data_IF_757217493810
#
_entry.id   IF_757217493810
#
_cell.length_a   1.000
_cell.length_b   1.000
_cell.length_c   1.000
_cell.angle_alpha   90.00
_cell.angle_beta   90.00
_cell.angle_gamma   90.00
#
_symmetry.space_group_name_H-M   'P 1'
#
loop_
_entity.id
_entity.type
_entity.pdbx_description
1 polymer ?
#
# COMPACT_ATOMS: atom_id res chain seq x y z
N UNK A 1 14.07 28.21 -18.27
CA UNK A 1 12.77 27.26 -17.93
C UNK A 1 11.77 27.66 -17.54
N UNK A 2 10.41 28.03 -18.07
CA UNK A 2 9.41 28.51 -17.73
C UNK A 2 9.07 27.48 -16.62
N UNK A 3 8.48 28.29 -15.32
CA UNK A 3 8.21 27.59 -14.55
C UNK A 3 6.59 27.70 -14.64
N UNK A 4 6.15 26.24 -14.33
CA UNK A 4 4.92 25.86 -14.18
C UNK A 4 4.77 25.70 -13.09
N UNK A 5 3.18 25.74 -12.70
CA UNK A 5 1.98 26.14 -11.62
C UNK A 5 1.76 24.15 -11.60
N UNK A 6 2.05 23.65 -10.41
CA UNK A 6 1.85 22.35 -10.25
C UNK A 6 0.46 21.79 -10.19
N UNK A 7 -0.82 22.38 -10.58
CA UNK A 7 -2.27 21.96 -10.65
C UNK A 7 -1.94 21.79 -12.49
N UNK A 8 -1.53 23.24 -13.03
CA UNK A 8 -1.36 23.46 -14.98
C UNK A 8 -0.70 21.66 -15.50
N UNK A 9 0.29 21.64 -14.21
CA UNK A 9 1.05 20.45 -14.61
C UNK A 9 0.29 19.06 -14.65
N UNK A 10 -0.46 18.85 -13.20
CA UNK A 10 -1.16 17.98 -13.19
C UNK A 10 -2.53 17.58 -14.28
N UNK A 11 -3.37 18.81 -14.59
CA UNK A 11 -4.28 18.77 -14.92
C UNK A 11 -3.88 18.46 -16.37
N UNK A 12 -2.87 19.20 -17.35
CA UNK A 12 -2.59 18.40 -18.40
C UNK A 12 -2.31 17.20 -18.55
N UNK A 13 -1.40 16.97 -17.67
CA UNK A 13 -0.94 15.25 -17.69
C UNK A 13 -2.49 14.41 -17.52
N UNK A 14 -3.34 14.79 -16.63
CA UNK A 14 -4.22 14.11 -16.34
C UNK A 14 -5.59 14.49 -17.88
N UNK A 15 -5.53 15.53 -18.62
CA UNK A 15 -5.69 15.18 -19.88
C UNK A 15 -4.86 14.56 -20.89
N UNK A 16 -4.18 13.93 -21.04
CA UNK A 16 -3.25 13.16 -21.61
C UNK A 16 -3.34 11.88 -21.74
N UNK A 17 -3.27 11.20 -19.80
CA UNK A 17 -3.92 10.11 -19.55
C UNK A 17 -5.27 9.95 -19.97
N UNK A 18 -6.34 10.31 -19.91
CA UNK A 18 -7.67 10.13 -20.22
C UNK A 18 -7.66 10.17 -21.30
N UNK A 19 -6.92 10.87 -22.52
CA UNK A 19 -6.94 10.38 -23.76
C UNK A 19 -6.13 9.32 -24.24
N UNK A 20 -5.68 8.31 -23.52
CA UNK A 20 -4.96 7.20 -23.90
C UNK A 20 -5.62 6.14 -22.94
N UNK A 21 -6.85 6.65 -22.57
CA UNK A 21 -7.58 5.49 -21.46
C UNK A 21 -6.65 4.84 -20.38
N UNK A 22 -6.24 5.46 -20.15
CA UNK A 22 -5.24 5.08 -18.94
C UNK A 22 -6.05 5.05 -17.59
N UNK A 23 -5.77 3.88 -16.45
CA UNK A 23 -6.43 3.74 -15.40
C UNK A 23 -5.61 4.38 -13.94
N UNK A 24 -5.00 5.39 -14.42
CA UNK A 24 -4.04 6.18 -13.76
C UNK A 24 -4.28 7.88 -13.23
N UNK A 25 -3.99 8.19 -12.41
CA UNK A 25 -4.17 10.10 -12.47
C UNK A 25 -3.38 10.37 -11.41
N UNK A 26 -3.30 11.79 -12.06
CA UNK A 26 -2.21 12.05 -11.13
C UNK A 26 -3.08 13.34 -10.08
N UNK A 27 -2.97 13.07 -8.73
CA UNK A 27 -3.63 13.54 -7.74
C UNK A 27 -2.92 15.14 -7.43
N UNK A 28 -1.87 15.17 -7.45
CA UNK A 28 -0.80 16.66 -7.40
C UNK A 28 0.43 16.49 -7.46
N UNK A 29 0.80 17.69 -7.99
CA UNK A 29 2.17 17.52 -8.49
C UNK A 29 3.26 19.20 -7.51
N UNK A 30 4.25 18.83 -7.01
CA UNK A 30 4.90 20.45 -6.56
C UNK A 30 6.31 20.33 -6.77
N UNK A 31 6.62 21.51 -6.93
CA UNK A 31 8.23 21.65 -7.02
C UNK A 31 8.93 21.29 -6.05
N UNK A 32 10.28 20.60 -5.92
CA UNK A 32 10.54 19.47 -5.02
C UNK A 32 12.07 20.44 -5.27
N UNK A 33 12.90 20.59 -3.99
CA UNK A 33 14.11 20.62 -4.07
C UNK A 33 14.81 19.97 -5.05
N UNK A 34 15.94 20.44 -5.55
CA UNK A 34 17.09 19.80 -6.75
C UNK A 34 17.41 18.65 -5.80
N UNK A 35 18.13 18.06 -4.41
CA UNK A 35 18.48 17.39 -4.08
C UNK A 35 17.43 16.70 -3.28
N UNK A 36 16.04 16.46 -3.83
CA UNK A 36 14.97 15.36 -3.26
C UNK A 36 15.07 14.32 -4.61
N UNK A 37 14.57 13.11 -3.72
CA UNK A 37 14.40 11.76 -4.02
C UNK A 37 13.31 11.27 -3.44
N UNK A 38 12.03 11.15 -4.23
CA UNK A 38 11.15 10.45 -4.20
C UNK A 38 10.65 8.78 -3.44
N UNK A 39 12.34 8.07 -3.71
CA UNK A 39 12.13 6.96 -3.08
C UNK A 39 13.06 6.65 -1.72
N UNK A 40 14.51 7.99 -1.83
CA UNK A 40 15.02 8.13 -0.18
C UNK A 40 14.36 9.02 0.60
N UNK A 41 13.98 9.79 0.52
CA UNK A 41 13.84 11.00 1.05
C UNK A 41 12.28 10.59 1.47
N UNK A 42 11.47 9.28 0.89
CA UNK A 42 10.57 8.98 2.20
C UNK A 42 10.82 7.97 3.55
N UNK A 43 10.24 8.43 4.23
CA UNK A 43 10.94 8.08 5.56
C UNK A 43 9.83 6.73 6.09
N UNK A 44 8.31 6.73 5.49
CA UNK A 44 7.42 5.68 5.61
C UNK A 44 6.85 4.92 4.57
N UNK A 45 6.20 3.70 4.36
CA UNK A 45 5.28 3.80 3.72
C UNK A 45 4.55 2.90 4.33
N UNK A 46 2.99 2.84 3.92
CA UNK A 46 2.24 2.37 4.49
C UNK A 46 0.97 1.84 3.63
N UNK A 47 0.97 0.20 3.77
CA UNK A 47 -0.22 -0.15 2.93
C UNK A 47 -1.79 -0.97 3.78
N UNK A 48 -2.50 -0.27 2.83
CA UNK A 48 -4.15 -1.63 3.80
C UNK A 48 -4.36 -2.26 2.42
N UNK A 49 -4.42 -3.54 3.31
CA UNK A 49 -4.95 -5.05 2.72
C UNK A 49 -6.22 -4.93 2.63
N UNK A 50 -7.11 -5.46 1.84
CA UNK A 50 -8.48 -5.89 2.32
C UNK A 50 -9.27 -6.96 1.79
N UNK A 51 -9.62 -7.65 2.75
CA UNK A 51 -10.19 -8.83 2.81
C UNK A 51 -11.78 -8.97 2.62
N UNK A 52 -12.18 -9.12 2.01
CA UNK A 52 -14.00 -9.33 1.99
C UNK A 52 -14.28 -10.92 2.37
N UNK A 53 -14.28 -10.81 4.36
CA UNK A 53 -14.86 -12.17 4.37
C UNK A 53 -16.45 -12.89 4.65
N UNK A 54 -16.92 -12.94 3.59
CA UNK A 54 -17.84 -13.84 3.80
C UNK A 54 -18.63 -14.70 2.13
N UNK A 55 -19.42 -15.17 2.50
CA UNK A 55 -20.04 -16.43 1.49
C UNK A 55 -20.16 -16.12 0.16
N UNK A 56 -20.49 -15.11 0.11
CA UNK A 56 -20.87 -14.34 -1.69
C UNK A 56 -20.23 -13.21 -2.07
N UNK A 57 -19.60 -13.51 -3.18
CA UNK A 57 -18.61 -12.43 -3.43
C UNK A 57 -18.90 -11.09 -3.79
N UNK A 58 -18.38 -9.94 -3.87
CA UNK A 58 -18.96 -8.48 -4.30
C UNK A 58 -18.62 -8.48 -5.81
N UNK A 59 -19.72 -7.85 -6.16
CA UNK A 59 -19.93 -6.81 -7.36
C UNK A 59 -19.23 -6.09 -7.96
N UNK A 60 -19.58 -5.43 -6.60
CA UNK A 60 -18.76 -3.64 -6.85
C UNK A 60 -17.13 -3.64 -5.99
N UNK A 61 -16.79 -4.60 -5.21
CA UNK A 61 -15.34 -4.58 -5.01
C UNK A 61 -14.47 -5.91 -5.44
N UNK A 62 -15.00 -6.04 -7.03
CA UNK A 62 -14.60 -7.06 -7.82
C UNK A 62 -12.77 -6.20 -8.07
N UNK A 63 -12.15 -7.16 -8.02
CA UNK A 63 -10.49 -6.89 -8.28
C UNK A 63 -10.23 -5.85 -7.89
N UNK A 64 -10.73 -5.66 -6.57
CA UNK A 64 -10.11 -4.14 -5.29
C UNK A 64 -9.94 -5.08 -3.72
N UNK A 65 -10.28 -6.16 -3.55
CA UNK A 65 -10.34 -7.05 -2.47
C UNK A 65 -10.23 -8.19 -2.76
N UNK A 66 -9.43 -9.37 -1.63
CA UNK A 66 -9.46 -10.24 -1.41
C UNK A 66 -10.69 -10.72 -1.09
N UNK A 67 -11.64 -11.71 -2.21
CA UNK A 67 -12.43 -12.12 -1.37
C UNK A 67 -12.18 -13.52 -0.46
N UNK A 68 -12.57 -14.13 0.42
CA UNK A 68 -12.37 -15.21 1.17
C UNK A 68 -13.60 -16.00 2.01
N UNK A 69 -14.76 -16.85 1.47
CA UNK A 69 -15.73 -17.06 2.00
C UNK A 69 -15.74 -17.88 3.23
N UNK A 70 -14.67 -18.53 3.48
CA UNK A 70 -14.50 -19.39 4.96
C UNK A 70 -13.92 -18.43 5.88
N UNK A 71 -15.12 -18.06 7.09
CA UNK A 71 -14.73 -17.52 8.22
C UNK A 71 -13.29 -17.47 9.04
N UNK A 72 -12.94 -16.07 9.23
CA UNK A 72 -11.60 -15.70 9.56
C UNK A 72 -11.80 -15.25 10.93
N UNK A 73 -11.49 -15.87 11.82
CA UNK A 73 -11.38 -14.82 13.48
C UNK A 73 -10.17 -13.55 13.30
N UNK A 74 -10.72 -12.37 12.92
CA UNK A 74 -9.93 -11.09 13.01
C UNK A 74 -9.50 -10.65 13.90
N UNK A 75 -9.60 -11.33 15.43
CA UNK A 75 -9.04 -10.61 16.78
C UNK A 75 -7.98 -12.22 16.81
N UNK A 76 -7.81 -13.14 16.54
CA UNK A 76 -6.78 -14.12 16.42
C UNK A 76 -5.92 -13.65 15.34
N UNK A 77 -6.11 -13.16 14.12
CA UNK A 77 -5.70 -12.96 13.29
C UNK A 77 -4.32 -11.40 13.80
N UNK A 78 -4.68 -10.41 14.46
CA UNK A 78 -4.60 -9.24 15.29
C UNK A 78 -3.52 -9.87 16.13
N UNK A 79 -4.09 -10.80 17.39
CA UNK A 79 -3.07 -11.28 18.24
C UNK A 79 -1.34 -11.71 17.32
N UNK A 80 -1.87 -12.70 16.34
CA UNK A 80 -1.03 -13.29 15.94
C UNK A 80 0.25 -11.78 15.13
N UNK A 81 -0.35 -10.79 14.41
CA UNK A 81 0.63 -9.93 14.01
C UNK A 81 1.13 -8.98 14.61
N UNK A 82 1.10 -9.10 15.91
CA UNK A 82 1.71 -8.22 17.18
C UNK A 82 2.95 -8.61 17.26
N UNK A 83 3.33 -10.04 17.23
CA UNK A 83 4.54 -11.15 16.97
C UNK A 83 5.29 -10.30 16.09
N UNK A 84 5.12 -9.80 14.79
CA UNK A 84 5.85 -9.28 13.79
C UNK A 84 6.37 -7.58 13.51
N UNK A 85 6.01 -7.15 15.11
CA UNK A 85 6.15 -5.94 15.49
C UNK A 85 7.58 -5.51 15.91
N UNK A 86 8.23 -4.23 15.52
CA UNK A 86 9.49 -4.36 15.76
C UNK A 86 10.42 -4.54 14.77
N UNK A 87 11.95 -5.16 14.95
CA UNK A 87 13.17 -5.15 14.15
C UNK A 87 13.28 -6.91 14.16
N UNK A 88 12.51 -7.68 12.68
CA UNK A 88 12.60 -8.57 12.82
C UNK A 88 13.94 -8.96 11.53
N UNK A 89 14.23 -9.99 10.48
CA UNK A 89 14.31 -11.21 10.02
C UNK A 89 13.08 -11.70 9.07
N UNK A 90 12.75 -10.70 7.97
CA UNK A 90 11.66 -10.95 6.93
C UNK A 90 11.95 -12.17 6.20
N UNK A 91 13.21 -13.01 5.90
CA UNK A 91 13.42 -13.85 4.90
C UNK A 91 12.55 -14.64 4.20
N UNK A 92 11.45 -15.47 5.69
CA UNK A 92 10.20 -15.94 5.13
C UNK A 92 9.40 -15.78 4.46
N UNK A 93 9.24 -13.71 4.64
CA UNK A 93 8.32 -13.50 3.94
C UNK A 93 8.69 -12.40 2.64
N UNK A 94 9.62 -13.09 2.03
CA UNK A 94 10.64 -12.48 0.95
C UNK A 94 10.31 -12.77 -0.04
N UNK A 95 9.89 -12.57 -1.30
CA UNK A 95 10.01 -12.82 -2.40
C UNK A 95 11.05 -13.34 -2.99
N UNK A 96 10.94 -14.50 -3.93
CA UNK A 96 12.29 -14.99 -4.73
C UNK A 96 12.92 -13.52 -5.62
N UNK A 97 12.09 -12.74 -6.03
CA UNK A 97 12.74 -11.89 -7.06
C UNK A 97 13.12 -10.19 -6.29
N UNK A 98 13.28 -10.56 -4.35
CA UNK A 98 13.41 -9.26 -4.06
C UNK A 98 14.96 -9.15 -3.99
N UNK A 99 15.22 -7.69 -4.75
CA UNK A 99 17.06 -7.31 -4.87
C UNK A 99 17.62 -6.64 -3.44
N UNK A 100 16.91 -6.81 -2.38
CA UNK A 100 16.66 -5.97 -0.93
C UNK A 100 18.22 -6.85 -0.65
N UNK A 101 19.41 -5.71 -0.10
CA UNK A 101 20.36 -6.56 0.12
C UNK A 101 20.22 -7.05 1.70
N UNK A 102 19.19 -7.06 2.40
CA UNK A 102 18.52 -7.06 3.62
C UNK A 102 17.95 -7.49 3.88
N UNK A 103 17.28 -8.89 4.77
CA UNK A 103 15.99 -9.14 4.70
C UNK A 103 15.16 -8.64 5.84
N UNK A 104 16.45 -8.09 6.88
CA UNK A 104 16.22 -7.32 8.23
C UNK A 104 15.18 -6.01 7.89
N UNK A 105 13.87 -6.18 8.46
CA UNK A 105 12.95 -4.49 8.18
C UNK A 105 12.45 -4.53 9.90
N UNK A 106 12.18 -3.27 10.49
CA UNK A 106 11.44 -2.91 11.39
C UNK A 106 10.06 -2.67 10.79
N UNK A 107 9.03 -2.94 11.58
CA UNK A 107 7.39 -2.59 10.93
C UNK A 107 6.52 -1.70 12.53
N UNK A 108 6.48 -0.73 12.23
CA UNK A 108 5.70 -0.04 12.72
C UNK A 108 4.37 -0.34 13.02
N UNK A 109 3.69 -0.96 12.33
CA UNK A 109 2.56 -1.06 12.48
C UNK A 109 1.89 -1.91 11.79
N UNK A 110 1.39 -3.01 12.13
CA UNK A 110 0.52 -4.45 11.85
C UNK A 110 -0.61 -4.53 12.36
N UNK A 111 -2.14 -3.50 12.16
CA UNK A 111 -2.77 -4.06 12.66
C UNK A 111 -4.17 -4.45 11.50
N UNK A 112 -4.66 -5.12 12.30
CA UNK A 112 -6.26 -6.54 11.90
C UNK A 112 -7.27 -6.20 12.38
N UNK A 113 -7.99 -5.82 11.81
CA UNK A 113 -9.74 -5.15 12.36
C UNK A 113 -10.62 -5.56 11.44
N UNK A 114 -12.03 -5.70 11.79
CA UNK A 114 -13.25 -5.90 11.11
C UNK A 114 -14.10 -5.05 11.13
N UNK A 115 -14.41 -4.78 10.07
CA UNK A 115 -15.56 -3.95 10.05
C UNK A 115 -17.05 -4.64 9.21
N UNK A 116 -17.81 -5.21 9.63
CA UNK A 116 -18.84 -5.92 9.17
C UNK A 116 -18.22 -6.97 7.99
N UNK A 117 -18.26 -7.59 6.93
CA UNK A 117 -17.82 -8.41 6.34
C UNK A 117 -16.24 -8.18 6.05
N UNK A 118 -15.72 -6.93 6.02
CA UNK A 118 -14.45 -6.46 5.62
C UNK A 118 -13.42 -6.99 6.90
N UNK A 119 -12.51 -7.01 6.48
CA UNK A 119 -11.14 -7.39 7.07
C UNK A 119 -9.80 -6.46 6.57
N UNK A 120 -9.51 -5.67 7.46
CA UNK A 120 -8.43 -4.80 7.13
C UNK A 120 -7.43 -5.05 7.90
N UNK A 121 -6.00 -5.30 6.77
CA UNK A 121 -4.90 -5.32 7.70
C UNK A 121 -4.18 -3.97 7.19
N UNK A 122 -3.55 -3.41 8.28
CA UNK A 122 -2.89 -2.51 8.16
C UNK A 122 -1.37 -2.20 8.47
N UNK A 123 -0.35 -2.02 7.55
CA UNK A 123 1.04 -2.29 7.89
C UNK A 123 1.65 -0.75 7.45
N UNK A 124 2.56 -0.58 8.32
CA UNK A 124 3.71 0.49 8.01
C UNK A 124 4.91 0.33 8.39
N UNK A 125 5.94 0.79 7.75
CA UNK A 125 7.46 0.49 8.13
C UNK A 125 7.94 1.32 7.21
N UNK A 126 9.48 1.89 7.46
CA UNK A 126 10.19 2.08 6.72
C UNK A 126 10.48 1.71 5.34
N UNK A 127 10.61 0.74 5.06
CA UNK A 127 10.93 -0.25 3.78
C UNK A 127 10.25 -1.63 3.96
N UNK A 128 10.31 -2.06 2.95
CA UNK A 128 9.37 -3.95 2.52
C UNK A 128 10.53 -4.53 1.77
N UNK A 129 10.29 -5.74 2.25
CA UNK A 129 10.87 -6.28 1.11
C UNK A 129 10.56 -6.84 -0.58
#
# INVERSE_FOLDING_TARGET
VKAWPGDKVRDAVNAHLQAAGARVVILKADVAPDDFDARFSATGRHYLYRILNRRAPSALEKGKVWWVPKRLDADVMHEAAKILLGRHDFTTFRSTQCQANSPVRTLERLDVSRQGDMIEVRASARSFL
#
